data_IF_919152576800
#
_entry.id   IF_919152576800
#
_cell.length_a   1.000
_cell.length_b   1.000
_cell.length_c   1.000
_cell.angle_alpha   90.00
_cell.angle_beta   90.00
_cell.angle_gamma   90.00
#
_symmetry.space_group_name_H-M   'P 1'
#
loop_
_entity.id
_entity.type
_entity.pdbx_description
1 polymer ?
#
# COMPACT_ATOMS: atom_id res chain seq x y z
N UNK A 1 -12.56 -16.22 -32.83
CA UNK A 1 -12.32 -15.67 -31.31
C UNK A 1 -12.67 -16.12 -30.02
N UNK A 2 -11.81 -17.47 -29.61
CA UNK A 2 -11.99 -17.91 -28.23
C UNK A 2 -11.84 -17.11 -27.13
N UNK A 3 -13.19 -17.05 -26.36
CA UNK A 3 -13.37 -15.79 -24.93
C UNK A 3 -12.60 -16.95 -23.93
N UNK A 4 -11.23 -16.53 -23.19
CA UNK A 4 -10.74 -16.80 -22.52
C UNK A 4 -11.80 -16.40 -21.06
N UNK A 5 -12.30 -17.24 -20.91
CA UNK A 5 -13.05 -17.59 -19.45
C UNK A 5 -12.06 -17.80 -18.71
N UNK A 6 -11.63 -17.00 -17.60
CA UNK A 6 -11.03 -16.88 -16.63
C UNK A 6 -11.99 -17.99 -15.91
N UNK A 7 -11.47 -19.27 -15.37
CA UNK A 7 -12.09 -20.32 -14.37
C UNK A 7 -12.61 -19.42 -12.87
N UNK A 8 -13.83 -19.83 -11.99
CA UNK A 8 -14.05 -19.81 -11.31
C UNK A 8 -12.70 -19.74 -9.62
N UNK A 9 -12.05 -20.39 -10.14
CA UNK A 9 -11.20 -20.99 -9.14
C UNK A 9 -10.42 -19.82 -8.79
N UNK A 10 -10.01 -18.81 -9.76
CA UNK A 10 -9.20 -17.41 -9.96
C UNK A 10 -9.93 -16.75 -8.46
N UNK A 11 -11.14 -16.45 -8.69
CA UNK A 11 -12.10 -15.82 -7.99
C UNK A 11 -12.27 -16.52 -6.76
N UNK A 12 -11.69 -17.86 -6.47
CA UNK A 12 -12.21 -18.32 -5.39
C UNK A 12 -11.54 -18.24 -4.32
N UNK A 13 -9.87 -18.42 -4.46
CA UNK A 13 -8.52 -17.94 -4.04
C UNK A 13 -8.27 -16.52 -3.47
N UNK A 14 -8.98 -15.72 -4.18
CA UNK A 14 -8.98 -13.92 -4.22
C UNK A 14 -9.99 -14.15 -2.82
N UNK A 15 -11.09 -14.58 -3.13
CA UNK A 15 -11.91 -14.60 -2.02
C UNK A 15 -12.18 -15.11 -0.71
N UNK A 16 -11.23 -16.26 -0.61
CA UNK A 16 -10.35 -17.33 0.74
C UNK A 16 -10.21 -16.15 1.84
N UNK A 17 -9.55 -15.32 1.47
CA UNK A 17 -9.03 -14.36 2.31
C UNK A 17 -9.08 -12.91 2.39
N UNK A 18 -10.52 -12.43 1.87
CA UNK A 18 -11.28 -10.97 2.07
C UNK A 18 -11.67 -11.48 3.34
N UNK A 19 -11.10 -10.61 4.23
CA UNK A 19 -12.44 -10.29 5.43
C UNK A 19 -13.59 -9.75 4.86
N UNK A 20 -14.64 -10.36 5.12
CA UNK A 20 -15.72 -9.18 4.63
C UNK A 20 -15.76 -8.25 6.17
N UNK A 21 -15.89 -7.48 5.68
CA UNK A 21 -15.85 -6.12 6.94
C UNK A 21 -17.30 -5.79 6.38
N UNK A 22 -18.18 -6.28 6.19
CA UNK A 22 -19.58 -5.68 6.13
C UNK A 22 -19.91 -5.19 7.42
N UNK A 23 -20.80 -3.96 7.31
CA UNK A 23 -20.92 -3.06 8.18
C UNK A 23 -20.15 -2.37 9.43
N UNK A 24 -19.49 -1.35 9.18
CA UNK A 24 -19.62 -0.38 9.78
C UNK A 24 -19.66 0.93 9.00
N UNK A 25 -21.26 1.19 9.09
CA UNK A 25 -21.88 2.98 8.45
C UNK A 25 -21.19 3.86 9.95
N UNK A 26 -19.38 4.02 9.34
CA UNK A 26 -18.95 5.02 9.97
C UNK A 26 -19.51 6.45 9.57
N UNK A 27 -20.42 7.21 10.48
CA UNK A 27 -20.47 8.60 10.23
C UNK A 27 -19.68 9.85 10.73
N UNK A 28 -19.35 10.36 9.99
CA UNK A 28 -18.76 11.73 9.95
C UNK A 28 -16.85 11.81 9.40
N UNK A 29 -16.87 12.02 8.28
CA UNK A 29 -15.98 12.24 7.73
C UNK A 29 -15.33 13.40 8.14
N UNK A 30 -14.70 13.41 9.72
CA UNK A 30 -13.75 14.23 10.12
C UNK A 30 -12.35 14.35 10.03
N UNK A 31 -11.74 15.11 10.12
CA UNK A 31 -10.14 15.17 9.93
C UNK A 31 -9.91 15.81 8.43
N UNK A 32 -8.43 14.83 8.20
CA UNK A 32 -7.75 15.55 7.12
C UNK A 32 -8.42 15.16 5.57
N UNK A 33 -9.59 14.35 5.77
CA UNK A 33 -10.22 13.93 4.23
C UNK A 33 -11.46 15.01 3.86
N UNK A 34 -11.85 15.70 5.12
CA UNK A 34 -12.89 16.18 5.01
C UNK A 34 -12.89 17.21 3.70
N UNK A 35 -11.69 18.21 3.19
CA UNK A 35 -11.55 19.11 2.04
C UNK A 35 -11.62 18.25 1.06
N UNK A 36 -10.72 17.22 0.76
CA UNK A 36 -10.31 16.41 -0.62
C UNK A 36 -11.92 15.47 -0.37
N UNK A 37 -12.43 15.44 0.20
CA UNK A 37 -13.66 14.67 -0.17
C UNK A 37 -14.66 15.86 -0.99
N UNK A 38 -14.69 17.10 -0.80
CA UNK A 38 -15.46 18.49 -1.09
C UNK A 38 -14.57 18.41 -2.67
N UNK A 39 -13.62 18.48 -2.87
CA UNK A 39 -12.53 18.73 -3.65
C UNK A 39 -12.84 17.57 -4.68
N UNK A 40 -13.05 16.55 -4.47
CA UNK A 40 -13.23 14.92 -5.46
C UNK A 40 -14.62 15.38 -5.84
N UNK A 41 -15.91 15.45 -5.11
CA UNK A 41 -17.05 15.64 -5.59
C UNK A 41 -17.46 16.54 -7.06
N UNK A 42 -16.60 17.49 -7.07
CA UNK A 42 -16.64 18.70 -8.08
C UNK A 42 -15.56 18.49 -9.08
N UNK A 43 -14.65 17.17 -8.96
CA UNK A 43 -13.82 16.65 -10.28
C UNK A 43 -14.50 16.40 -11.62
N UNK A 44 -15.48 16.38 -11.64
CA UNK A 44 -16.78 15.79 -12.84
C UNK A 44 -17.11 17.07 -12.97
N UNK A 45 -17.55 18.28 -12.72
CA UNK A 45 -18.09 19.39 -12.62
C UNK A 45 -17.42 20.05 -13.68
N UNK A 46 -18.00 20.72 -14.73
CA UNK A 46 -17.69 22.12 -15.44
C UNK A 46 -18.66 23.31 -15.00
N UNK A 47 -17.75 24.42 -15.00
CA UNK A 47 -18.34 25.52 -14.53
C UNK A 47 -18.07 26.07 -15.93
N UNK A 48 -18.85 26.99 -16.04
CA UNK A 48 -19.15 28.09 -17.10
C UNK A 48 -18.11 29.24 -17.51
N UNK A 49 -17.60 29.76 -16.50
CA UNK A 49 -16.74 30.55 -15.75
C UNK A 49 -15.37 30.38 -16.31
N UNK A 50 -15.02 28.95 -16.37
CA UNK A 50 -13.59 28.20 -16.54
C UNK A 50 -13.24 28.07 -18.11
N UNK A 51 -12.23 28.00 -18.81
CA UNK A 51 -11.91 27.93 -19.82
C UNK A 51 -12.27 26.52 -20.54
N UNK A 52 -12.76 26.70 -21.91
CA UNK A 52 -13.05 25.14 -22.37
C UNK A 52 -11.99 24.38 -22.75
N UNK A 53 -12.37 22.77 -22.54
CA UNK A 53 -11.16 21.97 -22.72
C UNK A 53 -10.22 21.87 -21.60
N UNK A 54 -9.82 22.58 -20.50
CA UNK A 54 -8.74 22.35 -19.56
C UNK A 54 -8.90 21.30 -18.46
N UNK A 55 -7.77 21.05 -18.02
CA UNK A 55 -7.58 20.00 -16.85
C UNK A 55 -8.44 20.61 -15.66
N UNK A 56 -9.01 19.61 -14.73
CA UNK A 56 -9.35 19.82 -13.56
C UNK A 56 -8.50 21.33 -12.88
N UNK A 57 -7.72 20.80 -12.43
CA UNK A 57 -6.91 21.62 -11.77
C UNK A 57 -6.16 23.34 -12.57
N UNK A 58 -7.14 23.13 -13.74
CA UNK A 58 -6.58 24.92 -14.09
C UNK A 58 -8.61 25.33 -13.82
N UNK A 59 -9.14 24.55 -14.09
CA UNK A 59 -10.43 25.08 -13.13
C UNK A 59 -10.66 25.47 -12.09
N UNK A 60 -9.99 24.38 -10.89
CA UNK A 60 -9.75 24.76 -9.61
C UNK A 60 -9.09 26.35 -9.41
N UNK A 61 -8.04 26.64 -9.87
CA UNK A 61 -7.70 27.93 -9.58
C UNK A 61 -8.25 29.16 -10.67
N UNK A 62 -8.81 29.14 -11.45
CA UNK A 62 -9.39 29.80 -12.51
C UNK A 62 -10.87 30.29 -12.56
N UNK A 63 -12.36 29.04 -11.90
CA UNK A 63 -13.27 29.22 -11.69
C UNK A 63 -13.72 29.58 -10.41
N UNK A 64 -14.42 30.81 -10.49
CA UNK A 64 -14.89 31.76 -9.34
C UNK A 64 -15.82 30.65 -8.80
N UNK A 65 -16.67 30.35 -9.86
CA UNK A 65 -17.84 29.67 -9.17
C UNK A 65 -17.93 28.46 -8.34
N UNK A 66 -16.22 27.53 -8.88
CA UNK A 66 -15.86 26.49 -8.32
C UNK A 66 -15.37 26.86 -7.11
N UNK A 67 -14.45 28.03 -6.94
CA UNK A 67 -13.96 28.38 -5.92
C UNK A 67 -15.06 28.64 -4.41
N UNK A 68 -15.77 29.34 -5.02
CA UNK A 68 -17.26 29.51 -3.71
C UNK A 68 -17.54 28.34 -3.61
N UNK A 69 -18.16 27.26 -4.44
CA UNK A 69 -18.79 26.03 -4.34
C UNK A 69 -18.37 25.29 -3.52
N UNK A 70 -16.44 25.26 -3.33
CA UNK A 70 -16.19 24.77 -2.94
C UNK A 70 -15.73 25.04 -1.54
N UNK A 71 -15.69 26.28 -1.50
CA UNK A 71 -15.62 26.94 0.42
C UNK A 71 -16.37 26.49 0.99
N UNK A 72 -18.32 27.13 0.31
CA UNK A 72 -19.41 26.44 0.84
C UNK A 72 -19.55 24.96 1.27
N UNK A 73 -18.85 23.99 0.30
CA UNK A 73 -19.12 22.91 0.96
C UNK A 73 -17.82 22.53 2.22
N UNK A 74 -16.62 23.50 2.16
CA UNK A 74 -15.93 23.12 3.38
C UNK A 74 -16.34 23.64 4.78
N UNK A 75 -17.68 24.77 4.57
CA UNK A 75 -18.27 25.29 5.40
C UNK A 75 -19.42 24.65 6.12
N UNK A 76 -19.86 23.82 5.22
CA UNK A 76 -21.25 23.28 5.45
C UNK A 76 -20.59 21.50 6.45
N UNK A 77 -19.08 21.27 6.35
CA UNK A 77 -18.89 19.68 6.35
C UNK A 77 -17.57 19.63 6.93
N UNK A 78 -17.01 20.52 6.98
CA UNK A 78 -15.49 20.81 8.06
C UNK A 78 -15.48 21.42 8.35
N UNK A 79 -14.39 21.15 9.60
CA UNK A 79 -14.18 21.97 10.59
C UNK A 79 -12.50 22.75 11.03
N UNK A 80 -11.75 22.46 9.71
CA UNK A 80 -10.32 22.52 9.99
C UNK A 80 -10.14 23.16 8.00
N UNK A 81 -9.19 24.08 8.01
CA UNK A 81 -8.87 24.34 7.18
C UNK A 81 -6.94 23.94 6.30
N UNK A 82 -6.83 22.56 6.79
CA UNK A 82 -5.59 22.02 6.11
C UNK A 82 -5.40 21.95 4.75
N UNK A 83 -6.68 22.28 4.14
CA UNK A 83 -6.96 21.59 2.69
C UNK A 83 -6.20 22.65 1.87
N UNK A 84 -6.02 24.20 2.14
CA UNK A 84 -5.68 25.29 0.99
C UNK A 84 -4.01 25.39 0.60
N UNK A 85 -3.39 24.75 1.88
CA UNK A 85 -1.91 24.93 1.21
C UNK A 85 -1.61 24.06 0.25
N UNK A 86 -2.13 22.71 0.03
CA UNK A 86 -2.02 22.01 -1.12
C UNK A 86 -2.60 22.75 -2.61
N UNK A 87 -4.05 22.94 -2.40
CA UNK A 87 -4.38 23.84 -3.33
C UNK A 87 -3.75 25.29 -3.84
N UNK A 88 -3.59 25.85 -3.18
CA UNK A 88 -2.69 27.07 -3.42
C UNK A 88 -1.29 27.21 -4.02
N UNK A 89 -0.37 26.02 -3.48
CA UNK A 89 0.61 25.51 -4.15
C UNK A 89 0.41 24.88 -5.93
N UNK A 90 -0.79 24.42 -5.88
CA UNK A 90 -1.18 24.12 -7.31
C UNK A 90 -1.24 25.17 -8.00
N UNK A 91 -2.30 26.08 -7.22
CA UNK A 91 -2.27 27.11 -8.40
C UNK A 91 -1.11 27.71 -8.74
N UNK A 92 -0.30 27.85 -8.10
CA UNK A 92 1.02 29.31 -7.91
C UNK A 92 2.18 28.16 -9.22
N UNK A 93 1.57 26.86 -9.02
CA UNK A 93 2.27 25.83 -10.30
C UNK A 93 1.83 25.81 -11.49
N UNK A 94 0.70 26.29 -11.63
CA UNK A 94 -0.13 26.13 -13.18
C UNK A 94 -0.11 27.87 -13.41
N UNK A 95 -0.61 28.92 -12.94
CA UNK A 95 -0.43 30.17 -13.50
C UNK A 95 -0.44 31.30 -12.18
N UNK A 96 0.40 30.88 -11.37
CA UNK A 96 1.32 31.87 -10.56
C UNK A 96 -0.07 32.47 -9.55
N UNK A 97 -1.06 32.17 -9.50
CA UNK A 97 -2.67 32.94 -8.84
C UNK A 97 -2.25 31.91 -7.32
N UNK A 98 -3.18 32.28 -6.47
CA UNK A 98 -3.23 31.74 -5.19
C UNK A 98 -4.48 31.58 -5.28
N UNK A 99 -5.15 30.43 -4.72
CA UNK A 99 -6.37 29.56 -4.22
C UNK A 99 -7.00 31.24 -3.18
N UNK A 100 -8.20 31.64 -3.21
CA UNK A 100 -9.09 32.54 -2.93
C UNK A 100 -9.20 32.11 -1.32
N UNK A 101 -8.95 33.10 -0.03
CA UNK A 101 -9.53 32.65 0.94
C UNK A 101 -11.20 32.48 1.66
N UNK A 102 -11.74 32.21 2.64
CA UNK A 102 -12.59 32.08 3.05
C UNK A 102 -13.70 32.71 2.70
N UNK A 103 -13.27 34.12 2.59
CA UNK A 103 -13.84 35.79 2.62
C UNK A 103 -14.51 35.51 0.96
N UNK A 104 -14.33 34.65 -0.27
CA UNK A 104 -14.89 34.94 -1.07
C UNK A 104 -16.23 34.71 -1.45
N UNK A 105 -16.65 33.73 0.15
CA UNK A 105 -18.23 33.30 0.69
C UNK A 105 -18.63 33.86 1.25
N UNK A 106 -18.31 35.64 1.99
CA UNK A 106 -19.01 36.01 2.82
C UNK A 106 -19.91 37.43 2.66
N UNK A 107 -20.36 37.15 1.44
CA UNK A 107 -21.74 37.97 1.04
C UNK A 107 -23.00 36.80 0.66
N UNK A 108 -22.63 35.21 1.10
CA UNK A 108 -23.76 34.74 0.65
C UNK A 108 -24.46 34.55 2.28
N UNK A 109 -25.69 34.68 2.06
CA UNK A 109 -26.79 34.19 3.29
C UNK A 109 -26.87 32.84 3.37
N UNK A 110 -27.59 32.47 4.95
CA UNK A 110 -27.76 30.83 4.87
C UNK A 110 -28.93 30.83 4.29
N UNK A 111 -29.95 31.84 4.05
CA UNK A 111 -31.12 31.54 3.17
C UNK A 111 -30.82 30.83 1.41
N UNK A 112 -29.75 31.92 0.94
CA UNK A 112 -28.72 31.67 -0.15
C UNK A 112 -28.49 29.92 -0.25
N UNK A 113 -28.17 29.74 0.75
CA UNK A 113 -27.03 28.43 0.49
C UNK A 113 -28.25 27.21 0.49
N UNK A 114 -29.32 27.54 0.94
CA UNK A 114 -30.29 26.79 1.15
C UNK A 114 -30.66 26.27 -0.18
N UNK A 115 -31.48 27.31 -1.25
CA UNK A 115 -31.30 27.03 -2.45
C UNK A 115 -30.77 27.18 -3.82
N UNK A 116 -29.09 26.69 -3.26
CA UNK A 116 -28.07 26.76 -4.10
C UNK A 116 -28.75 25.11 -4.49
N UNK A 117 -28.59 24.73 -6.00
CA UNK A 117 -28.47 23.85 -6.35
C UNK A 117 -27.87 22.23 -6.15
N UNK A 118 -28.51 21.40 -5.93
CA UNK A 118 -27.49 19.95 -5.10
C UNK A 118 -27.07 18.79 -6.02
N UNK A 119 -25.67 18.52 -6.34
CA UNK A 119 -25.29 17.25 -7.11
C UNK A 119 -25.21 15.92 -6.86
N UNK A 120 -25.26 15.11 -7.33
CA UNK A 120 -24.65 13.64 -7.15
C UNK A 120 -24.08 13.15 -8.06
N UNK A 121 -23.63 12.00 -7.95
CA UNK A 121 -23.03 11.17 -8.82
C UNK A 121 -22.98 11.01 -10.45
N UNK A 122 -24.72 11.31 -10.55
CA UNK A 122 -25.28 10.93 -11.89
C UNK A 122 -26.11 12.14 -12.18
N UNK A 123 -26.95 12.74 -11.64
CA UNK A 123 -27.88 14.21 -11.40
C UNK A 123 -27.25 15.84 -11.01
N UNK A 124 -27.45 16.98 -11.83
CA UNK A 124 -27.77 16.94 -12.92
C UNK A 124 -26.71 16.19 -14.36
N UNK A 125 -27.22 16.02 -15.54
CA UNK A 125 -26.17 15.42 -16.59
C UNK A 125 -25.71 16.69 -16.60
N UNK A 126 -24.11 16.02 -16.99
CA UNK A 126 -22.57 17.11 -17.04
C UNK A 126 -22.15 17.69 -18.41
N UNK A 127 -23.48 17.36 -19.48
CA UNK A 127 -22.57 17.49 -20.94
C UNK A 127 -22.71 19.11 -21.18
N UNK A 128 -23.31 19.91 -20.27
CA UNK A 128 -22.99 21.08 -20.05
C UNK A 128 -22.82 21.99 -18.96
N UNK A 129 -21.78 22.62 -19.67
CA UNK A 129 -21.09 23.98 -18.40
C UNK A 129 -22.18 24.26 -17.33
N UNK A 130 -22.35 24.20 -15.93
CA UNK A 130 -22.81 24.91 -15.17
C UNK A 130 -23.24 26.61 -14.73
N UNK A 131 -23.52 27.54 -15.21
CA UNK A 131 -23.50 29.13 -14.59
C UNK A 131 -24.09 29.27 -13.50
N UNK A 132 -24.26 27.98 -12.12
CA UNK A 132 -24.21 28.93 -11.11
C UNK A 132 -23.77 27.74 -10.23
N UNK A 133 -23.64 28.37 -8.68
CA UNK A 133 -23.02 27.69 -7.63
C UNK A 133 -24.24 26.13 -7.73
N UNK A 134 -23.02 25.56 -7.11
CA UNK A 134 -23.44 23.91 -6.97
C UNK A 134 -23.12 23.48 -5.41
N UNK A 135 -23.71 22.31 -4.88
CA UNK A 135 -22.93 21.84 -4.08
C UNK A 135 -23.58 19.91 -3.90
N UNK A 136 -22.59 19.66 -3.28
CA UNK A 136 -22.95 18.05 -3.75
C UNK A 136 -23.76 17.70 -2.04
N UNK A 137 -24.93 17.01 -2.80
CA UNK A 137 -25.78 16.21 -2.08
C UNK A 137 -25.01 15.23 -0.66
N UNK A 138 -25.24 15.43 0.55
CA UNK A 138 -24.43 14.74 2.14
C UNK A 138 -24.45 13.29 1.33
N UNK A 139 -25.32 12.37 0.57
CA UNK A 139 -24.86 10.96 0.30
C UNK A 139 -23.54 11.13 -0.71
N UNK A 140 -23.45 12.59 -1.68
CA UNK A 140 -22.36 12.21 -2.53
C UNK A 140 -21.20 12.48 -2.11
N UNK A 141 -21.11 13.70 -1.10
CA UNK A 141 -20.10 13.48 0.02
C UNK A 141 -19.56 12.69 0.85
N UNK A 142 -20.18 12.00 1.65
CA UNK A 142 -20.26 11.02 2.29
C UNK A 142 -19.68 9.72 1.71
N UNK A 143 -20.01 9.19 0.36
CA UNK A 143 -19.52 8.04 -0.41
C UNK A 143 -18.14 8.75 -0.72
N UNK A 144 -17.69 10.21 -1.07
CA UNK A 144 -16.02 10.25 -0.79
C UNK A 144 -15.55 10.34 -0.02
N UNK A 145 -15.72 10.78 1.09
CA UNK A 145 -15.52 10.84 2.48
C UNK A 145 -14.90 9.35 2.54
N UNK A 146 -15.86 8.43 3.04
CA UNK A 146 -15.47 6.89 2.74
C UNK A 146 -14.50 6.50 1.88
N UNK A 147 -14.41 6.67 0.08
CA UNK A 147 -14.04 6.27 -0.33
C UNK A 147 -12.37 6.97 0.14
N UNK A 148 -12.19 8.19 0.44
CA UNK A 148 -10.92 8.50 0.46
C UNK A 148 -10.25 7.95 1.80
N UNK A 149 -11.35 7.70 2.62
CA UNK A 149 -10.48 6.78 4.16
C UNK A 149 -10.05 5.44 3.45
N UNK A 150 -10.82 5.05 2.90
CA UNK A 150 -10.75 3.36 2.50
C UNK A 150 -9.12 3.33 1.40
N UNK A 151 -8.96 4.43 0.43
CA UNK A 151 -7.90 4.41 0.08
C UNK A 151 -6.81 4.75 0.47
N UNK A 152 -6.95 6.02 1.90
CA UNK A 152 -5.83 6.28 2.79
C UNK A 152 -5.26 4.83 3.56
N UNK A 153 -6.28 4.01 3.79
CA UNK A 153 -6.65 2.93 4.89
C UNK A 153 -5.63 1.58 3.54
N UNK A 154 -5.62 1.97 2.78
CA UNK A 154 -5.06 0.81 1.62
C UNK A 154 -3.70 0.97 1.26
N UNK A 155 -3.51 2.57 1.46
CA UNK A 155 -1.95 3.05 1.00
C UNK A 155 -1.49 2.83 2.40
N UNK A 156 -2.07 3.35 3.42
CA UNK A 156 -0.98 3.07 4.79
C UNK A 156 -0.53 1.37 4.89
N UNK A 157 -1.48 0.76 4.51
CA UNK A 157 -0.86 -0.80 4.59
C UNK A 157 0.25 -0.99 3.64
N UNK A 158 -0.20 -0.56 1.96
CA UNK A 158 0.99 -0.75 0.84
C UNK A 158 2.38 -0.31 1.28
N UNK A 159 2.17 0.85 2.45
CA UNK A 159 3.59 1.36 2.79
C UNK A 159 3.79 0.20 3.71
N UNK A 160 3.47 0.24 5.00
CA UNK A 160 4.11 -0.42 5.95
C UNK A 160 4.27 -2.46 5.32
N UNK A 161 3.19 -3.15 4.45
CA UNK A 161 3.59 -4.34 3.93
C UNK A 161 4.76 -4.22 3.29
N UNK A 162 5.19 -2.93 1.97
CA UNK A 162 6.52 -2.77 1.62
C UNK A 162 7.68 -2.91 2.24
N UNK A 163 7.76 -2.23 3.88
CA UNK A 163 9.06 -2.10 4.66
C UNK A 163 8.78 -3.47 5.46
N UNK A 164 7.68 -3.79 5.27
CA UNK A 164 8.30 -5.56 6.35
C UNK A 164 8.93 -6.39 5.37
N UNK A 165 8.93 -6.17 4.47
CA UNK A 165 10.15 -7.14 3.52
C UNK A 165 11.28 -6.54 4.02
N UNK A 166 12.01 -5.51 4.11
CA UNK A 166 13.42 -5.31 4.65
C UNK A 166 13.50 -5.16 5.89
N UNK A 167 12.61 -5.28 6.71
CA UNK A 167 12.23 -5.10 8.49
C UNK A 167 12.87 -6.34 8.38
N UNK A 168 11.88 -7.79 7.76
CA UNK A 168 11.83 -9.16 8.06
C UNK A 168 13.82 -9.61 8.02
N UNK A 169 13.90 -9.04 6.86
CA UNK A 169 15.64 -9.63 6.28
C UNK A 169 16.25 -8.93 7.09
N UNK A 170 16.52 -7.68 7.95
CA UNK A 170 17.12 -6.95 9.12
C UNK A 170 17.15 -7.60 9.62
N UNK A 171 15.98 -8.06 10.58
CA UNK A 171 15.76 -8.80 11.78
C UNK A 171 16.68 -10.35 11.65
N UNK A 172 16.41 -10.91 10.81
CA UNK A 172 17.34 -12.28 9.83
C UNK A 172 18.59 -11.66 10.16
N UNK A 173 19.24 -10.82 9.17
CA UNK A 173 20.49 -10.71 9.48
C UNK A 173 21.06 -10.05 11.27
N UNK A 174 20.27 -9.37 11.39
CA UNK A 174 20.64 -8.73 13.16
C UNK A 174 20.87 -10.18 13.85
N UNK A 175 20.27 -11.39 13.65
CA UNK A 175 20.06 -12.61 14.77
C UNK A 175 21.57 -13.19 13.95
N UNK A 176 21.32 -13.43 13.24
CA UNK A 176 22.81 -14.24 12.15
C UNK A 176 24.31 -13.32 12.75
N UNK A 177 24.22 -11.98 12.95
CA UNK A 177 25.37 -11.44 13.07
C UNK A 177 25.38 -11.45 14.71
N UNK A 178 24.44 -11.47 15.97
CA UNK A 178 24.42 -12.13 17.09
C UNK A 178 24.70 -13.11 17.51
N UNK A 179 24.14 -13.92 16.61
CA UNK A 179 24.67 -15.33 16.29
C UNK A 179 26.57 -15.38 16.44
N UNK A 180 26.74 -15.09 15.36
CA UNK A 180 28.51 -15.30 15.08
C UNK A 180 28.89 -14.43 16.48
N UNK A 181 29.02 -13.20 16.83
CA UNK A 181 29.23 -12.62 17.73
C UNK A 181 29.05 -13.59 18.97
N UNK A 182 28.33 -13.82 19.52
CA UNK A 182 28.34 -15.15 20.19
C UNK A 182 29.41 -16.36 20.44
N UNK A 183 28.98 -16.99 19.32
CA UNK A 183 29.86 -17.90 19.19
C UNK A 183 31.30 -17.28 19.03
N UNK A 184 32.18 -16.03 18.36
CA UNK A 184 33.26 -15.85 18.56
C UNK A 184 33.66 -15.25 20.21
N UNK A 185 32.97 -14.67 20.80
CA UNK A 185 32.89 -14.12 22.39
C UNK A 185 33.21 -15.77 22.93
N UNK A 186 32.56 -16.64 22.88
CA UNK A 186 32.44 -18.18 23.62
C UNK A 186 34.18 -18.57 23.46
N UNK A 187 34.62 -18.42 21.49
CA UNK A 187 35.94 -18.92 21.38
C UNK A 187 36.94 -18.42 22.12
N UNK A 188 36.81 -17.25 22.41
CA UNK A 188 37.74 -16.22 23.09
C UNK A 188 37.81 -16.36 24.73
N UNK A 189 36.61 -16.82 25.01
CA UNK A 189 36.95 -17.22 26.36
C UNK A 189 37.83 -18.25 27.17
N UNK A 190 38.64 -18.05 28.21
CA UNK A 190 39.76 -19.56 28.55
C UNK A 190 39.02 -20.14 29.20
N UNK A 191 39.93 -21.26 28.57
CA UNK A 191 39.31 -22.65 28.67
C UNK A 191 39.02 -23.08 30.04
N UNK A 192 39.43 -22.53 31.31
CA UNK A 192 38.85 -23.00 32.56
C UNK A 192 37.45 -22.52 33.10
N UNK A 193 36.89 -21.50 32.03
CA UNK A 193 35.46 -20.77 32.43
C UNK A 193 34.90 -21.30 31.13
N UNK A 194 34.66 -22.29 30.65
CA UNK A 194 34.12 -22.96 29.25
C UNK A 194 33.38 -23.85 30.19
N UNK A 195 32.33 -23.43 30.35
CA UNK A 195 31.10 -24.12 30.72
C UNK A 195 30.66 -25.48 29.39
N UNK A 196 31.18 -26.61 29.99
CA UNK A 196 30.95 -27.92 29.34
C UNK A 196 29.28 -27.70 28.75
N UNK A 197 28.79 -27.57 27.89
CA UNK A 197 27.26 -27.02 27.64
C UNK A 197 25.92 -27.94 27.17
N UNK A 198 26.23 -28.96 28.44
CA UNK A 198 24.65 -30.31 27.95
C UNK A 198 23.85 -29.88 27.36
N UNK A 199 23.18 -28.46 27.37
CA UNK A 199 22.31 -28.24 26.67
C UNK A 199 21.92 -27.54 25.54
N UNK A 200 23.19 -27.27 24.92
CA UNK A 200 23.48 -27.55 23.44
C UNK A 200 23.50 -28.45 22.42
N UNK A 201 23.41 -30.02 23.05
CA UNK A 201 23.66 -30.61 22.14
C UNK A 201 22.26 -31.22 21.96
N UNK A 202 21.20 -31.07 22.83
CA UNK A 202 19.88 -31.67 22.69
C UNK A 202 19.15 -30.04 21.65
N UNK A 203 19.71 -29.18 21.80
CA UNK A 203 18.95 -27.97 20.70
C UNK A 203 19.18 -28.12 19.52
N UNK A 204 20.95 -28.11 19.29
CA UNK A 204 21.52 -28.82 17.62
C UNK A 204 21.08 -29.74 17.40
N UNK A 205 20.67 -31.09 18.02
CA UNK A 205 20.60 -32.19 17.77
C UNK A 205 18.99 -32.21 16.77
N UNK A 206 17.90 -31.68 17.79
CA UNK A 206 16.86 -31.42 17.99
C UNK A 206 16.38 -30.42 16.48
N UNK A 207 16.92 -29.17 16.97
CA UNK A 207 16.48 -27.99 16.26
C UNK A 207 17.32 -27.51 14.83
N UNK A 208 18.66 -27.57 14.92
CA UNK A 208 19.48 -27.08 13.89
C UNK A 208 20.05 -28.41 12.98
N UNK A 209 19.79 -29.65 13.55
CA UNK A 209 20.86 -30.25 12.46
C UNK A 209 20.29 -31.15 11.57
N UNK A 210 18.78 -31.97 11.86
CA UNK A 210 18.56 -32.92 11.16
C UNK A 210 18.16 -31.98 9.44
N UNK A 211 17.73 -33.27 8.53
CA UNK A 211 17.31 -32.52 7.43
C UNK A 211 15.50 -32.23 7.79
N UNK A 212 15.14 -31.24 7.30
CA UNK A 212 13.51 -30.77 7.31
C UNK A 212 12.10 -31.99 6.50
N UNK A 213 12.88 -32.22 5.53
CA UNK A 213 12.72 -33.52 4.61
C UNK A 213 13.24 -34.08 4.05
N UNK A 214 13.65 -35.88 4.33
CA UNK A 214 14.34 -36.70 3.56
C UNK A 214 15.21 -37.08 4.07
N UNK A 215 16.41 -38.37 4.11
CA UNK A 215 17.90 -38.30 4.12
C UNK A 215 18.87 -38.30 3.60
N UNK A 216 18.83 -37.16 2.31
CA UNK A 216 20.26 -36.60 2.03
C UNK A 216 20.06 -35.15 2.70
N UNK A 217 21.02 -34.98 3.55
CA UNK A 217 21.37 -33.63 3.86
C UNK A 217 22.26 -33.12 2.88
N UNK A 218 22.52 -32.14 2.40
CA UNK A 218 23.87 -31.47 1.82
C UNK A 218 24.71 -31.29 2.67
N UNK A 219 26.07 -32.25 2.42
CA UNK A 219 26.88 -32.20 3.06
C UNK A 219 27.87 -31.35 2.75
N UNK A 220 27.94 -30.72 3.93
CA UNK A 220 29.05 -29.45 4.34
C UNK A 220 28.81 -28.65 5.40
N UNK A 221 28.67 -30.02 6.65
CA UNK A 221 29.14 -29.25 8.07
C UNK A 221 30.49 -29.12 8.14
N UNK A 222 31.43 -28.08 7.65
CA UNK A 222 32.80 -28.20 7.99
C UNK A 222 33.40 -27.12 7.88
N UNK A 223 32.39 -25.86 7.62
CA UNK A 223 33.14 -24.83 8.00
C UNK A 223 31.96 -23.99 8.92
N UNK A 224 32.83 -22.79 9.44
CA UNK A 224 32.45 -21.78 10.32
C UNK A 224 31.95 -20.54 9.37
N UNK A 225 30.77 -20.98 9.13
CA UNK A 225 29.53 -19.89 8.34
C UNK A 225 28.41 -20.81 8.07
N UNK A 226 28.32 -21.94 8.07
CA UNK A 226 26.95 -22.56 7.23
C UNK A 226 25.69 -21.93 8.16
N UNK A 227 24.72 -21.39 7.85
CA UNK A 227 22.99 -21.46 7.95
C UNK A 227 22.48 -22.96 8.32
N UNK A 228 22.53 -23.49 9.44
CA UNK A 228 21.56 -24.88 9.64
C UNK A 228 20.76 -24.95 8.69
N UNK A 229 19.77 -26.26 8.35
CA UNK A 229 19.07 -26.15 7.23
C UNK A 229 17.63 -25.51 7.61
N UNK A 230 17.31 -26.29 8.60
CA UNK A 230 16.02 -25.89 9.42
C UNK A 230 16.32 -24.36 9.37
N UNK A 231 17.25 -24.35 9.83
CA UNK A 231 16.77 -22.61 10.14
C UNK A 231 16.66 -21.60 8.86
N UNK A 232 17.31 -22.26 7.96
CA UNK A 232 17.19 -21.92 6.83
C UNK A 232 15.82 -22.05 5.98
N UNK A 233 15.37 -23.09 5.84
CA UNK A 233 14.23 -23.56 5.40
C UNK A 233 13.14 -22.65 6.46
N UNK A 234 13.04 -22.59 7.76
CA UNK A 234 12.13 -21.84 8.64
C UNK A 234 11.73 -20.68 8.39
N UNK A 235 13.01 -19.42 7.72
CA UNK A 235 13.37 -18.40 7.35
C UNK A 235 12.76 -18.06 6.23
N UNK A 236 12.87 -19.33 5.40
CA UNK A 236 12.34 -19.17 4.21
C UNK A 236 10.70 -19.11 4.20
N UNK A 237 10.24 -20.12 4.82
CA UNK A 237 8.90 -20.50 4.82
C UNK A 237 7.90 -19.29 5.66
N UNK A 238 8.39 -18.67 6.49
CA UNK A 238 8.39 -17.58 7.13
C UNK A 238 8.18 -16.55 6.30
N UNK A 239 9.30 -16.29 5.48
CA UNK A 239 9.22 -14.91 4.53
C UNK A 239 8.22 -14.90 3.31
N UNK A 240 8.10 -16.09 2.88
CA UNK A 240 6.98 -17.00 2.11
C UNK A 240 5.55 -16.71 2.26
N UNK A 241 4.97 -17.10 3.68
CA UNK A 241 4.01 -16.44 4.55
C UNK A 241 3.79 -15.19 4.71
N UNK A 242 4.66 -14.62 5.49
CA UNK A 242 4.65 -13.31 5.18
C UNK A 242 4.54 -12.30 3.95
N UNK A 243 4.99 -12.61 3.21
CA UNK A 243 4.60 -12.06 1.42
C UNK A 243 3.47 -12.46 1.12
N UNK A 244 2.70 -13.27 1.42
CA UNK A 244 1.54 -13.85 1.24
C UNK A 244 0.46 -13.31 1.82
N UNK A 245 0.31 -13.02 3.27
CA UNK A 245 -0.81 -12.47 4.04
C UNK A 245 -0.52 -10.83 3.55
N UNK A 246 0.74 -10.38 3.58
CA UNK A 246 1.16 -9.00 2.98
C UNK A 246 -0.02 -8.75 1.42
N UNK A 247 0.26 -9.79 0.23
CA UNK A 247 -0.40 -9.24 -0.84
C UNK A 247 -1.69 -9.88 -0.41
N UNK A 248 -2.77 -10.71 0.82
CA UNK A 248 -3.89 -10.54 0.39
C UNK A 248 -4.83 -9.62 1.55
N UNK A 249 -4.14 -9.62 2.38
CA UNK A 249 -4.71 -8.65 3.49
C UNK A 249 -4.67 -7.89 3.98
N UNK A 250 -5.76 -6.85 4.14
CA UNK A 250 -6.24 -5.52 4.59
C UNK A 250 -6.69 -4.81 3.13
N UNK A 251 -7.62 -5.14 2.66
CA UNK A 251 -8.20 -4.43 1.69
C UNK A 251 -9.61 -3.96 2.30
N UNK A 252 -9.92 -3.04 2.11
CA UNK A 252 -11.79 -2.73 2.07
C UNK A 252 -12.24 -1.99 0.95
N UNK A 253 -13.31 -2.62 0.60
CA UNK A 253 -14.22 -2.81 -1.08
C UNK A 253 -15.86 -2.45 0.22
N UNK A 254 -16.09 -1.41 -0.99
CA UNK A 254 -17.53 -0.98 -0.97
C UNK A 254 -18.50 -0.84 -2.81
N UNK A 255 -19.39 -0.95 -1.86
CA UNK A 255 -20.10 -0.24 -3.63
C UNK A 255 -20.17 1.16 -3.81
N UNK A 256 -20.19 1.98 -5.20
CA UNK A 256 -20.23 2.87 -5.10
C UNK A 256 -18.98 3.38 -4.87
N UNK A 257 -17.79 3.45 -5.06
CA UNK A 257 -16.54 3.53 -4.63
C UNK A 257 -16.07 4.52 -5.67
N UNK A 258 -15.76 6.13 -5.35
CA UNK A 258 -15.74 7.11 -6.91
C UNK A 258 -14.77 6.73 -7.51
N UNK A 259 -13.78 5.89 -7.51
CA UNK A 259 -12.62 5.78 -8.54
C UNK A 259 -12.82 4.49 -9.46
N UNK A 260 -13.57 3.67 -8.41
CA UNK A 260 -13.55 2.11 -9.75
C UNK A 260 -15.29 2.07 -9.03
N UNK A 261 -16.03 1.70 -10.17
CA UNK A 261 -17.91 1.08 -10.10
C UNK A 261 -17.71 -0.03 -9.31
N UNK A 262 -17.17 -0.51 -9.94
CA UNK A 262 -17.60 -2.23 -9.04
C UNK A 262 -16.31 -2.93 -8.35
N UNK A 263 -16.58 -3.87 -7.55
CA UNK A 263 -15.90 -4.74 -7.04
C UNK A 263 -15.00 -5.07 -7.32
N UNK A 264 -15.02 -5.95 -8.32
CA UNK A 264 -14.31 -6.47 -9.13
C UNK A 264 -12.92 -6.06 -9.81
N UNK A 265 -13.50 -4.52 -10.14
CA UNK A 265 -12.27 -3.70 -10.61
C UNK A 265 -12.04 -2.89 -9.38
N UNK A 266 -12.08 -2.78 -8.29
CA UNK A 266 -11.59 -2.83 -6.75
C UNK A 266 -10.78 -3.42 -6.32
N UNK A 267 -10.86 -5.10 -6.48
CA UNK A 267 -9.93 -5.95 -6.09
C UNK A 267 -8.77 -5.79 -7.48
N UNK A 268 -9.05 -6.06 -8.69
CA UNK A 268 -8.32 -6.10 -9.53
C UNK A 268 -7.04 -4.82 -8.78
N UNK A 269 -7.46 -3.71 -8.65
CA UNK A 269 -6.56 -2.84 -8.77
C UNK A 269 -5.78 -2.74 -6.93
N UNK A 270 -6.15 -3.06 -6.25
CA UNK A 270 -5.73 -3.07 -5.05
C UNK A 270 -5.20 -4.50 -5.06
N UNK A 271 -5.49 -5.34 -5.29
CA UNK A 271 -4.12 -6.48 -5.61
C UNK A 271 -2.89 -6.53 -6.47
N UNK A 272 -3.45 -5.96 -7.74
CA UNK A 272 -2.39 -5.14 -8.73
C UNK A 272 -1.16 -4.62 -7.83
N UNK A 273 -1.90 -3.46 -7.35
CA UNK A 273 -0.76 -2.48 -6.40
C UNK A 273 -0.08 -3.24 -5.56
N UNK A 274 -0.51 -3.74 -4.66
CA UNK A 274 -0.25 -4.50 -3.57
C UNK A 274 1.30 -5.37 -4.29
N UNK A 275 0.81 -6.46 -4.95
CA UNK A 275 2.20 -7.36 -5.86
C UNK A 275 3.00 -6.89 -6.33
N UNK A 276 2.63 -5.08 -6.80
CA UNK A 276 3.49 -4.60 -7.40
C UNK A 276 4.56 -3.66 -6.02
N UNK A 277 3.80 -3.01 -5.36
CA UNK A 277 4.80 -2.19 -4.31
C UNK A 277 5.79 -3.53 -3.26
N UNK A 278 5.30 -4.67 -3.03
CA UNK A 278 5.91 -5.74 -2.80
C UNK A 278 6.65 -6.14 -2.97
N UNK A 279 6.48 -6.19 -4.72
CA UNK A 279 8.02 -7.02 -5.75
C UNK A 279 8.73 -5.87 -5.48
N UNK A 280 8.85 -4.84 -5.64
CA UNK A 280 9.55 -3.82 -5.91
C UNK A 280 10.34 -3.44 -4.64
N UNK A 281 9.76 -3.93 -3.46
CA UNK A 281 10.49 -3.99 -1.99
C UNK A 281 10.71 -4.97 -1.79
N UNK A 282 11.22 -5.96 -2.31
CA UNK A 282 12.39 -7.15 -2.78
C UNK A 282 13.11 -7.03 -3.43
N UNK A 283 13.27 -6.02 -4.30
CA UNK A 283 14.29 -5.90 -5.25
C UNK A 283 15.84 -5.55 -4.67
N UNK A 284 15.89 -4.87 -3.77
CA UNK A 284 17.29 -4.10 -3.21
C UNK A 284 17.80 -5.80 -2.13
N UNK A 285 16.69 -6.28 -1.94
CA UNK A 285 17.13 -7.52 -1.15
C UNK A 285 17.97 -8.83 -2.29
N UNK A 286 17.07 -8.35 -3.03
CA UNK A 286 17.49 -9.70 -4.59
C UNK A 286 19.25 -9.33 -4.60
N UNK A 287 19.37 -8.12 -4.72
CA UNK A 287 21.08 -7.50 -4.88
C UNK A 287 21.88 -7.84 -3.86
N UNK A 288 21.31 -7.42 -2.94
CA UNK A 288 21.79 -7.61 -1.23
C UNK A 288 22.28 -9.49 -1.11
N UNK A 289 21.67 -10.31 -1.37
CA UNK A 289 21.48 -11.52 -1.39
C UNK A 289 22.24 -12.37 -2.68
N UNK A 290 22.16 -11.66 -3.74
CA UNK A 290 23.29 -11.54 -4.48
C UNK A 290 24.56 -11.42 -4.85
N UNK A 291 25.10 -10.69 -4.13
CA UNK A 291 26.32 -10.04 -3.97
C UNK A 291 27.04 -11.03 -3.64
N UNK A 292 27.95 -11.39 -4.23
CA UNK A 292 29.42 -12.00 -3.67
C UNK A 292 30.17 -11.98 -2.16
N UNK A 293 30.33 -10.87 -2.13
CA UNK A 293 31.46 -10.38 -1.70
C UNK A 293 31.01 -8.93 -0.77
N UNK A 294 29.80 -9.17 0.00
CA UNK A 294 29.41 -7.94 1.06
C UNK A 294 30.05 -7.99 2.54
N UNK A 295 29.12 -6.90 2.79
CA UNK A 295 29.99 -6.27 4.56
C UNK A 295 28.95 -7.40 5.55
N UNK A 296 27.69 -8.16 4.90
CA UNK A 296 26.72 -8.59 5.25
C UNK A 296 27.12 -10.03 5.23
N UNK A 297 27.49 -10.95 4.64
CA UNK A 297 27.87 -11.92 4.45
C UNK A 297 29.40 -11.58 5.44
N UNK A 298 30.82 -10.70 5.41
CA UNK A 298 31.48 -10.91 6.13
C UNK A 298 31.11 -10.51 8.16
N UNK A 299 29.71 -10.10 8.10
CA UNK A 299 29.28 -10.00 9.58
C UNK A 299 28.47 -11.16 9.99
N UNK A 300 27.79 -11.89 9.12
CA UNK A 300 26.93 -13.09 9.37
C UNK A 300 27.80 -14.50 9.57
N UNK A 301 28.88 -14.18 8.95
CA UNK A 301 29.67 -15.27 8.42
C UNK A 301 28.64 -16.50 7.39
N UNK A 302 27.92 -16.04 6.99
CA UNK A 302 27.16 -16.74 6.16
C UNK A 302 27.86 -17.46 5.04
N UNK A 303 27.88 -18.53 3.89
CA UNK A 303 28.88 -18.77 3.18
C UNK A 303 27.80 -18.24 1.73
N UNK A 304 28.07 -17.86 0.86
CA UNK A 304 27.61 -17.83 -0.77
C UNK A 304 26.35 -18.52 -0.90
N UNK A 305 26.34 -19.82 -0.74
CA UNK A 305 25.47 -20.65 -1.12
C UNK A 305 24.42 -20.65 0.04
N UNK A 306 24.44 -20.50 1.08
CA UNK A 306 23.21 -19.90 2.08
C UNK A 306 22.42 -18.86 1.28
N UNK A 307 23.25 -17.35 0.92
CA UNK A 307 23.04 -16.10 0.50
C UNK A 307 22.36 -16.33 -0.96
N UNK A 308 22.55 -17.30 -1.93
CA UNK A 308 22.51 -17.69 -3.32
C UNK A 308 21.06 -17.94 -3.04
N UNK A 309 20.81 -19.09 -2.41
CA UNK A 309 19.37 -19.56 -1.85
C UNK A 309 18.09 -18.76 -1.09
N UNK A 310 18.66 -17.69 -0.96
CA UNK A 310 17.87 -16.57 0.00
C UNK A 310 17.33 -15.56 -1.25
N UNK A 311 18.59 -15.26 -2.78
CA UNK A 311 18.80 -14.80 -3.66
C UNK A 311 17.15 -15.15 -4.49
N UNK A 312 17.33 -16.86 -4.62
CA UNK A 312 16.65 -17.32 -5.37
C UNK A 312 15.22 -17.30 -5.22
N UNK A 313 14.64 -17.44 -4.14
CA UNK A 313 13.43 -17.55 -2.88
C UNK A 313 13.17 -16.28 -3.19
N UNK A 314 13.70 -15.08 -2.55
CA UNK A 314 13.28 -13.63 -2.68
C UNK A 314 13.09 -13.73 -3.98
N UNK A 315 13.50 -13.70 -5.26
CA UNK A 315 13.98 -12.92 -6.63
C UNK A 315 12.36 -13.94 -7.15
N UNK A 316 12.12 -15.42 -6.91
CA UNK A 316 11.19 -15.79 -7.54
C UNK A 316 9.71 -15.35 -6.74
N UNK A 317 9.67 -15.20 -5.36
CA UNK A 317 8.69 -14.39 -5.19
C UNK A 317 8.13 -12.50 -5.42
N UNK A 318 9.50 -12.31 -5.35
CA UNK A 318 9.04 -10.94 -7.01
C UNK A 318 8.63 -11.42 -8.02
N UNK A 319 9.53 -11.86 -8.76
CA UNK A 319 8.61 -12.38 -10.16
C UNK A 319 7.22 -12.22 -10.34
N UNK A 320 6.92 -13.55 -9.46
CA UNK A 320 5.64 -14.07 -9.02
C UNK A 320 4.68 -13.06 -8.60
N UNK A 321 5.27 -12.10 -7.80
CA UNK A 321 4.24 -10.35 -7.42
C UNK A 321 4.23 -9.62 -8.54
N UNK A 322 5.06 -9.49 -9.54
CA UNK A 322 5.22 -8.48 -10.83
C UNK A 322 4.61 -9.39 -11.88
N UNK A 323 4.42 -10.70 -11.80
CA UNK A 323 3.60 -11.27 -12.92
C UNK A 323 1.91 -11.09 -12.44
N UNK A 324 1.46 -11.03 -11.07
CA UNK A 324 0.26 -10.88 -10.81
C UNK A 324 -0.33 -9.22 -11.08
N UNK A 325 0.91 -8.12 -10.39
CA UNK A 325 0.53 -6.52 -10.68
C UNK A 325 0.64 -6.13 -12.13
N UNK A 326 1.04 -7.44 -13.32
CA UNK A 326 1.19 -7.11 -14.67
C UNK A 326 -0.43 -7.72 -15.36
N UNK A 327 -0.39 -8.83 -14.72
CA UNK A 327 -1.88 -9.39 -15.53
C UNK A 327 -3.22 -9.06 -15.06
N UNK A 328 -3.32 -8.41 -13.57
CA UNK A 328 -4.31 -7.92 -12.95
C UNK A 328 -4.58 -5.97 -13.52
N UNK A 329 -3.44 -5.23 -13.56
CA UNK A 329 -3.85 -3.94 -14.92
C UNK A 329 -4.22 -4.65 -15.99
N UNK A 330 -3.51 -5.19 -16.86
CA UNK A 330 -3.85 -6.10 -18.16
C UNK A 330 -5.70 -5.92 -18.19
N UNK A 331 -6.07 -6.42 -17.04
CA UNK A 331 -7.14 -6.68 -17.08
C UNK A 331 -7.95 -5.94 -16.41
N UNK A 332 -7.64 -5.06 -15.99
CA UNK A 332 -8.18 -3.61 -15.28
C UNK A 332 -8.32 -2.33 -16.67
N UNK A 333 -7.35 -2.66 -17.57
CA UNK A 333 -7.69 -1.94 -19.29
C UNK A 333 -8.30 -2.54 -20.20
N UNK A 334 -8.51 -3.77 -20.10
CA UNK A 334 -8.90 -4.57 -21.18
C UNK A 334 -10.30 -4.57 -20.79
#
# INVERSE_FOLDING_TARGET
MRSWRLSSTAYCLAVLFCNNSALAAAPVVGGTVCGKACRQTFRTLRFSDAPDWVFFAVQECTSRLYQQSVHLCWEIYCSEDVWILEINQTCQEIDGSQFPTHDIIAGLTDEDVVQIARFNATSPDRVHPFAQLMLPSRAFYDLWGRTLDAHGYIWDKHYYYGWAMGIFWAVVVAVGVLNRALIQWEACRPRAFRTQQRTDVWFKRNILAPATFGRRCVQDFGGWGTLPPRVRTLTLTLFVLINIVCAVYGYRFFEGYGYYPTIGMQILRYVSDRTGIISFANFPLIWLFGMRNNVVIWLTGWDFKTYNNFHRWVGRLAALQAIIHSVGYTALIL
#
